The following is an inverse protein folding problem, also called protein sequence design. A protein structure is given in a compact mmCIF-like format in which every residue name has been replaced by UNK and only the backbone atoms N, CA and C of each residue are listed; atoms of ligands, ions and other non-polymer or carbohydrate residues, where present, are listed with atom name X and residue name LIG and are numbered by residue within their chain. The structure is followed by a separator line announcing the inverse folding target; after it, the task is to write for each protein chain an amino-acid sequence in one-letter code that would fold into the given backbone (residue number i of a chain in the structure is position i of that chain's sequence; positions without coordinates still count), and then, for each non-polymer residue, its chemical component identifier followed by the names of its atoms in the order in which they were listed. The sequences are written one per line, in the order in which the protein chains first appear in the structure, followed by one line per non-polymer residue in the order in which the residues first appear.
data_IF_248232784833
#
_entry.id   IF_248232784833
#
_cell.length_a   1.000
_cell.length_b   1.000
_cell.length_c   1.000
_cell.angle_alpha   90.00
_cell.angle_beta   90.00
_cell.angle_gamma   90.00
#
_symmetry.space_group_name_H-M   'P 1'
#
loop_
_entity.id
_entity.type
_entity.pdbx_description
1 polymer ?
#
# COMPACT_ATOMS: atom_id res chain seq x y z
N UNK A 1 4.83 20.60 -15.50
CA UNK A 1 4.84 19.81 -15.21
C UNK A 1 3.49 19.16 -14.50
N UNK A 2 2.73 17.98 -14.62
CA UNK A 2 1.36 17.63 -14.33
C UNK A 2 2.00 16.95 -13.16
N UNK A 3 1.19 17.48 -12.22
CA UNK A 3 1.53 17.37 -10.26
C UNK A 3 0.72 15.76 -10.47
N UNK A 4 0.06 14.70 -11.03
CA UNK A 4 -0.73 13.88 -10.65
C UNK A 4 0.14 12.44 -11.28
N UNK A 5 0.58 12.86 -12.25
CA UNK A 5 1.71 11.71 -13.06
C UNK A 5 3.08 11.84 -13.21
N UNK A 6 3.64 12.63 -12.69
CA UNK A 6 5.45 13.27 -12.94
C UNK A 6 5.66 12.65 -14.46
N UNK A 7 5.16 12.81 -15.34
CA UNK A 7 5.07 12.22 -16.79
C UNK A 7 5.90 14.09 -17.09
N UNK A 8 7.38 13.81 -17.15
CA UNK A 8 8.29 14.51 -17.28
C UNK A 8 8.12 14.76 -19.00
N UNK A 9 8.03 13.60 -19.41
CA UNK A 9 8.14 13.31 -20.99
C UNK A 9 6.87 12.93 -22.07
N UNK A 10 6.45 13.57 -22.92
CA UNK A 10 5.48 12.85 -23.96
C UNK A 10 6.20 11.82 -24.53
N UNK A 11 7.34 10.93 -24.16
CA UNK A 11 7.87 10.02 -24.96
C UNK A 11 7.91 8.72 -23.86
N UNK A 12 7.48 7.23 -24.38
CA UNK A 12 8.39 6.71 -23.33
C UNK A 12 9.27 6.31 -23.63
N UNK A 13 10.00 5.24 -22.83
CA UNK A 13 11.47 5.11 -22.42
C UNK A 13 12.18 4.68 -24.15
N UNK A 14 11.47 4.29 -25.46
CA UNK A 14 11.71 3.73 -26.65
C UNK A 14 12.42 5.08 -27.25
N UNK A 15 11.49 6.52 -26.95
CA UNK A 15 11.44 7.88 -27.88
C UNK A 15 10.36 7.81 -28.47
N UNK A 16 9.06 7.19 -28.64
CA UNK A 16 8.04 6.84 -28.89
C UNK A 16 7.11 7.96 -28.59
N UNK A 17 6.62 9.11 -29.16
CA UNK A 17 5.65 9.90 -28.59
C UNK A 17 4.73 9.45 -28.32
N UNK A 18 3.92 9.44 -27.08
CA UNK A 18 2.66 9.19 -26.08
C UNK A 18 1.55 9.95 -26.86
N UNK A 19 0.65 9.41 -28.00
CA UNK A 19 -0.29 10.16 -28.41
C UNK A 19 -1.32 9.98 -27.09
N UNK A 20 -2.04 10.99 -27.85
CA UNK A 20 -3.05 12.02 -27.32
C UNK A 20 -4.37 11.03 -26.90
N UNK A 21 -4.51 10.28 -27.57
CA UNK A 21 -5.54 9.13 -27.29
C UNK A 21 -4.89 8.15 -25.91
N UNK A 22 -3.62 7.40 -26.05
CA UNK A 22 -3.40 7.09 -24.80
C UNK A 22 -3.47 7.91 -23.44
N UNK A 23 -2.95 9.16 -23.60
CA UNK A 23 -2.92 9.74 -22.15
C UNK A 23 -4.47 9.75 -21.80
N UNK A 24 -5.51 10.00 -22.59
CA UNK A 24 -6.80 10.19 -22.44
C UNK A 24 -7.30 8.74 -21.98
N UNK A 25 -7.15 7.96 -22.22
CA UNK A 25 -7.45 6.22 -22.04
C UNK A 25 -6.63 6.28 -20.37
N UNK A 26 -5.61 6.76 -19.95
CA UNK A 26 -4.62 6.36 -18.79
C UNK A 26 -5.42 7.06 -18.00
N UNK A 27 -6.22 8.79 -18.21
CA UNK A 27 -6.78 9.72 -17.51
C UNK A 27 -8.00 9.09 -17.23
N UNK A 28 -9.01 8.63 -17.85
CA UNK A 28 -9.96 8.04 -18.10
C UNK A 28 -9.76 6.74 -16.77
N UNK A 29 -8.94 5.76 -17.06
CA UNK A 29 -8.89 4.43 -16.15
C UNK A 29 -8.44 5.47 -14.81
N UNK A 30 -7.38 6.41 -14.31
CA UNK A 30 -7.27 7.00 -13.01
C UNK A 30 -8.40 7.51 -12.61
N UNK A 31 -9.00 8.32 -12.92
CA UNK A 31 -10.25 8.92 -12.86
C UNK A 31 -11.87 8.13 -12.59
N UNK A 32 -11.70 6.69 -13.10
CA UNK A 32 -12.39 5.95 -12.78
C UNK A 32 -12.22 5.20 -11.28
N UNK A 33 -10.73 4.74 -10.87
CA UNK A 33 -10.28 4.38 -10.15
C UNK A 33 -10.63 5.34 -8.83
N UNK A 34 -9.73 6.68 -9.23
CA UNK A 34 -10.49 7.66 -7.99
C UNK A 34 -11.83 8.00 -7.62
N UNK A 35 -12.62 7.73 -8.59
CA UNK A 35 -14.44 7.74 -8.49
C UNK A 35 -14.83 6.83 -7.35
N UNK A 36 -14.14 5.33 -7.55
CA UNK A 36 -14.67 4.03 -7.13
C UNK A 36 -14.23 4.59 -6.00
N UNK A 37 -13.00 4.77 -5.65
CA UNK A 37 -12.05 4.86 -3.99
C UNK A 37 -13.02 5.78 -3.30
N UNK A 38 -13.33 6.87 -3.99
CA UNK A 38 -14.57 7.69 -3.11
C UNK A 38 -15.38 6.87 -2.68
N UNK A 39 -15.55 6.45 -3.30
CA UNK A 39 -16.90 5.06 -3.10
C UNK A 39 -16.62 4.49 -1.86
N UNK A 40 -15.92 3.88 -1.91
CA UNK A 40 -15.14 2.99 -1.04
C UNK A 40 -14.67 3.77 0.32
N UNK A 41 -14.11 4.51 0.57
CA UNK A 41 -14.03 5.97 1.66
C UNK A 41 -15.47 5.96 2.32
N UNK A 42 -16.80 6.26 1.22
CA UNK A 42 -17.96 6.92 1.66
C UNK A 42 -18.45 5.72 2.46
N UNK A 43 -18.22 4.24 2.13
CA UNK A 43 -18.84 3.50 2.81
C UNK A 43 -17.96 2.94 4.10
N UNK A 44 -16.73 3.22 4.37
CA UNK A 44 -15.63 2.74 5.50
C UNK A 44 -16.46 4.05 6.38
N UNK A 45 -15.98 5.15 6.02
CA UNK A 45 -16.97 6.54 6.40
C UNK A 45 -17.49 6.23 7.37
N UNK A 46 -18.91 6.01 6.44
CA UNK A 46 -20.07 5.53 7.43
C UNK A 46 -20.63 4.61 8.15
N UNK A 47 -19.15 3.63 8.31
CA UNK A 47 -19.57 2.39 9.45
C UNK A 47 -18.00 3.02 10.70
N UNK A 48 -17.59 4.29 10.21
CA UNK A 48 -16.24 4.70 11.31
C UNK A 48 -15.06 3.48 11.08
N UNK A 49 -14.98 2.78 9.92
CA UNK A 49 -14.04 2.21 9.56
C UNK A 49 -12.22 2.97 9.18
N UNK A 50 -11.59 2.66 10.17
CA UNK A 50 -10.32 3.40 10.22
C UNK A 50 -9.61 1.98 9.17
N UNK A 51 -9.33 3.03 7.78
CA UNK A 51 -8.57 2.02 7.09
C UNK A 51 -7.44 2.55 7.11
N UNK A 52 -5.97 1.80 6.54
CA UNK A 52 -4.90 1.68 6.22
C UNK A 52 -4.22 1.06 5.28
N UNK A 53 -3.55 1.28 4.36
CA UNK A 53 -2.92 0.61 3.47
C UNK A 53 -1.90 0.62 3.51
N UNK A 54 -1.28 -0.73 3.84
CA UNK A 54 0.54 -1.02 3.99
C UNK A 54 1.14 -1.38 2.44
N UNK A 55 2.26 -0.26 2.42
CA UNK A 55 2.99 -0.56 0.80
C UNK A 55 4.69 -0.91 1.83
N UNK A 56 4.89 -1.19 0.79
CA UNK A 56 6.41 -1.32 0.86
C UNK A 56 6.92 -2.34 -0.63
N UNK A 57 8.54 -2.85 -0.32
CA UNK A 57 9.51 -3.84 -1.04
C UNK A 57 8.53 -4.98 -0.75
N UNK A 58 8.97 -6.02 -1.49
CA UNK A 58 8.59 -7.56 -1.22
C UNK A 58 9.50 -7.99 0.00
N UNK A 59 9.22 -8.60 1.25
CA UNK A 59 9.91 -9.19 2.27
C UNK A 59 10.37 -7.86 3.14
N UNK A 60 9.66 -6.86 3.19
CA UNK A 60 9.69 -5.67 4.03
C UNK A 60 9.22 -6.19 5.64
N UNK A 61 8.07 -6.77 5.50
CA UNK A 61 7.61 -7.36 6.79
C UNK A 61 6.20 -6.79 7.52
N UNK A 62 5.30 -6.57 6.14
CA UNK A 62 4.06 -6.52 6.32
C UNK A 62 2.98 -6.90 7.33
N UNK A 63 3.13 -8.01 6.67
CA UNK A 63 2.77 -9.47 7.57
C UNK A 63 3.36 -9.78 8.87
N UNK A 64 4.08 -9.85 9.02
CA UNK A 64 4.71 -9.71 10.35
C UNK A 64 4.53 -8.56 10.91
N UNK A 65 4.56 -7.32 10.63
CA UNK A 65 3.89 -6.60 11.14
C UNK A 65 2.56 -6.61 11.83
N UNK A 66 1.59 -6.87 10.81
CA UNK A 66 0.12 -7.75 11.40
C UNK A 66 -0.15 -8.62 12.21
N UNK A 67 0.63 -9.79 12.31
CA UNK A 67 0.75 -10.64 13.17
C UNK A 67 1.26 -9.93 14.56
N UNK A 68 2.41 -9.19 14.58
CA UNK A 68 2.29 -8.60 15.81
C UNK A 68 1.31 -7.36 16.56
N UNK A 69 0.98 -6.91 15.57
CA UNK A 69 -0.38 -5.87 16.08
C UNK A 69 -1.53 -7.11 16.19
N UNK A 70 -1.94 -8.11 16.01
CA UNK A 70 -2.81 -9.02 16.40
C UNK A 70 -2.42 -9.67 18.16
N UNK A 71 -1.27 -9.78 18.46
CA UNK A 71 -0.66 -9.83 19.67
C UNK A 71 -0.92 -8.93 20.94
N UNK A 72 -0.87 -7.46 20.29
CA UNK A 72 -0.92 -6.13 21.28
C UNK A 72 -2.19 -5.59 20.64
N UNK A 73 -3.36 -5.94 20.17
CA UNK A 73 -4.05 -4.80 19.95
C UNK A 73 -5.22 -5.05 21.20
N UNK A 74 -5.76 -4.41 21.36
CA UNK A 74 -7.10 -5.01 22.56
C UNK A 74 -7.56 -5.28 21.81
N UNK A 75 -8.18 -6.14 22.48
CA UNK A 75 -9.68 -7.45 22.53
C UNK A 75 -10.75 -6.97 21.83
N UNK A 76 -11.17 -5.25 22.58
CA UNK A 76 -12.59 -4.58 21.75
C UNK A 76 -11.96 -4.22 20.58
N UNK A 77 -11.24 -4.12 20.13
CA UNK A 77 -10.77 -3.62 18.79
C UNK A 77 -11.06 -4.45 17.77
N UNK A 78 -11.87 -4.69 17.23
CA UNK A 78 -12.31 -5.98 15.70
C UNK A 78 -11.43 -4.87 14.93
N UNK A 79 -10.69 -5.64 13.82
CA UNK A 79 -9.87 -5.64 13.16
C UNK A 79 -9.71 -6.85 11.65
N UNK A 80 -9.87 -6.02 10.41
CA UNK A 80 -9.84 -6.77 9.48
C UNK A 80 -8.91 -6.62 8.56
N UNK A 81 -8.41 -7.14 7.85
CA UNK A 81 -7.03 -7.57 6.47
C UNK A 81 -7.77 -8.01 5.33
N UNK A 82 -7.80 -6.76 3.87
CA UNK A 82 -7.29 -7.43 2.89
C UNK A 82 -5.85 -7.66 2.53
N UNK A 83 -5.92 -8.73 1.97
CA UNK A 83 -4.41 -9.26 1.70
C UNK A 83 -4.47 -8.70 0.28
N UNK A 84 -3.22 -8.41 -0.57
CA UNK A 84 -3.09 -8.20 -1.83
C UNK A 84 -1.65 -9.02 -2.56
N UNK A 85 -2.33 -10.32 -2.61
CA UNK A 85 -0.88 -10.96 -3.50
C UNK A 85 -1.17 -11.49 -4.63
N UNK A 86 -0.21 -12.04 -5.36
CA UNK A 86 -0.43 -12.27 -6.87
C UNK A 86 -0.63 -13.57 -7.36
N UNK A 87 -0.31 -14.60 -6.32
CA UNK A 87 -0.66 -16.28 -6.31
C UNK A 87 -0.92 -16.63 -5.18
N UNK A 88 -0.63 -16.27 -4.18
CA UNK A 88 -0.75 -17.58 -2.85
C UNK A 88 -1.32 -16.66 -1.71
N UNK A 89 -2.43 -18.00 -1.03
CA UNK A 89 -2.81 -17.28 0.26
C UNK A 89 -2.04 -17.41 1.52
N UNK A 90 -1.09 -17.33 1.41
CA UNK A 90 0.05 -17.54 2.68
C UNK A 90 -0.09 -16.54 3.55
N UNK A 91 0.31 -15.07 3.12
CA UNK A 91 -0.19 -14.04 3.77
C UNK A 91 -1.77 -13.96 4.48
N UNK A 92 -2.69 -14.41 3.90
CA UNK A 92 -3.90 -14.27 4.26
C UNK A 92 -4.11 -15.44 5.57
N UNK A 93 -3.32 -16.30 5.42
CA UNK A 93 -3.86 -17.65 6.37
C UNK A 93 -2.71 -17.35 7.44
N UNK A 94 -1.27 -16.65 7.40
CA UNK A 94 -0.94 -16.34 8.78
C UNK A 94 -1.66 -15.34 9.33
N UNK A 95 -2.38 -14.03 8.87
CA UNK A 95 -2.97 -13.10 9.36
C UNK A 95 -4.76 -13.89 10.05
N UNK A 96 -4.84 -14.90 9.55
CA UNK A 96 -5.69 -15.52 10.19
C UNK A 96 -5.49 -16.42 11.28
N UNK A 97 -4.40 -16.85 11.75
CA UNK A 97 -3.97 -17.68 12.21
C UNK A 97 -3.76 -16.63 13.81
N UNK A 98 -3.24 -15.46 13.09
CA UNK A 98 -2.91 -14.49 14.55
C UNK A 98 -3.89 -14.19 14.99
N UNK A 99 -5.40 -14.34 14.64
CA UNK A 99 -6.96 -14.05 14.96
C UNK A 99 -7.30 -12.92 14.04
N UNK A 100 -7.13 -12.22 13.17
CA UNK A 100 -7.74 -11.25 12.39
C UNK A 100 -8.46 -11.68 11.51
N UNK A 101 -9.71 -11.51 11.18
CA UNK A 101 -9.92 -11.61 9.79
C UNK A 101 -9.43 -11.21 8.38
N UNK A 102 -8.91 -12.25 7.58
CA UNK A 102 -8.39 -11.46 6.78
C UNK A 102 -9.14 -12.30 5.25
N UNK A 103 -9.39 -11.34 4.17
CA UNK A 103 -9.77 -11.49 2.72
C UNK A 103 -8.71 -11.54 1.84
N UNK A 104 -8.07 -12.47 0.91
CA UNK A 104 -7.32 -12.50 -0.01
C UNK A 104 -8.01 -12.13 -1.25
N UNK A 105 -7.20 -10.94 -1.82
CA UNK A 105 -7.12 -11.11 -3.28
C UNK A 105 -6.46 -11.22 -4.07
N UNK A 106 -6.53 -12.33 -4.91
CA UNK A 106 -5.42 -12.63 -5.98
C UNK A 106 -5.15 -11.97 -6.82
N UNK A 107 -4.22 -10.96 -7.42
CA UNK A 107 -3.99 -10.33 -8.37
C UNK A 107 -3.62 -10.39 -9.82
N UNK A 108 -3.21 -12.02 -9.82
CA UNK A 108 -2.77 -12.45 -10.67
C UNK A 108 -1.21 -11.92 -10.97
N UNK A 109 -1.22 -11.30 -12.43
CA UNK A 109 -0.36 -10.57 -12.63
C UNK A 109 -0.64 -8.93 -12.50
N UNK A 110 -1.12 -8.23 -11.45
CA UNK A 110 -0.92 -6.90 -11.64
C UNK A 110 -0.44 -6.25 -10.20
N UNK A 111 0.43 -5.22 -10.34
CA UNK A 111 1.33 -5.32 -9.47
C UNK A 111 0.95 -4.44 -8.26
N UNK A 112 -0.09 -4.35 -8.25
CA UNK A 112 -0.75 -3.37 -6.94
C UNK A 112 -2.42 -3.62 -7.02
N UNK A 113 -2.90 -3.22 -6.13
CA UNK A 113 -4.57 -3.12 -6.17
C UNK A 113 -4.96 -2.31 -6.44
N UNK A 114 -5.60 -1.89 -6.86
CA UNK A 114 -7.17 -1.06 -7.03
C UNK A 114 -8.23 -1.33 -6.75
N UNK A 115 -9.14 0.32 -6.55
CA UNK A 115 -10.21 0.66 -5.69
C UNK A 115 -11.18 -0.50 -5.82
N UNK A 116 -11.45 -0.90 -7.20
CA UNK A 116 -12.69 -1.76 -7.54
C UNK A 116 -12.12 -3.19 -6.70
N UNK A 117 -11.00 -3.60 -6.75
CA UNK A 117 -10.86 -4.53 -5.58
C UNK A 117 -10.95 -5.09 -4.77
N UNK A 118 -10.96 -3.68 -3.74
CA UNK A 118 -10.96 -3.22 -2.45
C UNK A 118 -12.44 -3.35 -2.53
N UNK A 119 -12.99 -2.92 -3.30
CA UNK A 119 -14.54 -2.67 -3.16
C UNK A 119 -15.51 -4.05 -3.38
N UNK A 120 -15.04 -4.66 -4.17
CA UNK A 120 -15.26 -6.59 -4.02
C UNK A 120 -14.63 -7.10 -2.93
N UNK A 121 -13.46 -7.20 -2.35
CA UNK A 121 -13.45 -7.37 -1.18
C UNK A 121 -13.69 -6.85 0.14
N UNK A 122 -14.63 -5.89 -0.03
CA UNK A 122 -14.62 -5.43 0.97
C UNK A 122 -16.53 -5.71 0.94
N UNK A 123 -17.00 -6.63 0.17
CA UNK A 123 -18.76 -7.47 0.64
C UNK A 123 -18.58 -9.07 0.89
N UNK A 124 -17.31 -9.47 1.31
CA UNK A 124 -16.95 -10.57 1.93
C UNK A 124 -17.29 -10.24 3.69
N UNK A 125 -16.50 -8.73 3.85
CA UNK A 125 -16.82 -8.26 5.41
C UNK A 125 -17.98 -7.78 5.74
N UNK A 126 -18.46 -8.38 7.07
CA UNK A 126 -19.19 -7.52 7.72
C UNK A 126 -19.02 -5.73 8.52
N UNK A 127 -18.97 -4.97 7.71
CA UNK A 127 -18.83 -3.88 8.01
C UNK A 127 -18.99 -3.17 9.00
N UNK A 128 -19.89 -3.94 9.81
CA UNK A 128 -20.72 -3.01 10.87
C UNK A 128 -19.61 -3.98 12.09
N UNK A 129 -19.05 -5.13 12.12
CA UNK A 129 -18.16 -5.68 12.52
C UNK A 129 -16.84 -5.24 12.61
N UNK A 130 -16.12 -4.08 12.41
CA UNK A 130 -14.82 -3.95 11.65
C UNK A 130 -14.83 -2.25 12.83
N UNK A 131 -13.48 -2.39 13.32
CA UNK A 131 -12.95 -0.61 13.63
C UNK A 131 -11.84 -0.10 12.94
N UNK A 132 -10.96 -1.66 12.60
CA UNK A 132 -9.62 -0.78 11.56
C UNK A 132 -9.89 -1.61 10.42
N UNK A 133 -9.60 -1.52 9.31
CA UNK A 133 -9.61 -2.17 8.22
C UNK A 133 -7.44 -2.28 7.54
N UNK A 134 -6.97 -2.69 7.63
CA UNK A 134 -5.71 -3.24 6.80
C UNK A 134 -5.67 -3.39 5.82
N UNK A 135 -5.20 -2.90 4.58
CA UNK A 135 -5.38 -3.20 3.13
C UNK A 135 -3.59 -3.90 3.01
N UNK A 136 -3.29 -5.15 2.80
CA UNK A 136 -1.49 -5.39 2.68
C UNK A 136 -1.36 -5.12 1.46
N UNK A 137 -0.99 -4.33 0.74
CA UNK A 137 -1.09 -4.15 -0.87
C UNK A 137 0.30 -5.15 -0.98
N UNK A 138 0.34 -5.55 -3.00
CA UNK A 138 1.47 -6.20 -2.82
C UNK A 138 2.63 -4.96 -2.84
N UNK A 139 3.90 -6.28 -2.86
CA UNK A 139 5.08 -5.66 -2.39
C UNK A 139 5.73 -5.48 -3.79
N UNK A 140 5.61 -3.45 -3.65
CA UNK A 140 6.22 -2.97 -5.02
C UNK A 140 6.21 -1.28 -4.03
N UNK A 141 7.28 -0.89 -4.18
CA UNK A 141 7.63 0.83 -4.48
C UNK A 141 7.16 1.51 -5.27
N UNK A 142 6.85 1.13 -5.98
CA UNK A 142 5.80 2.02 -7.96
C UNK A 142 4.94 2.01 -7.73
N UNK A 143 3.84 1.01 -8.34
CA UNK A 143 2.83 0.98 -8.67
C UNK A 143 1.80 1.16 -7.47
N UNK A 144 1.85 0.82 -6.47
CA UNK A 144 0.98 1.45 -5.45
C UNK A 144 1.17 2.68 -5.34
N UNK A 145 1.42 3.55 -5.18
CA UNK A 145 1.54 4.74 -4.95
C UNK A 145 0.77 5.56 -6.02
N UNK A 146 -0.09 4.68 -6.71
CA UNK A 146 -0.36 5.88 -7.85
C UNK A 146 -2.01 5.53 -7.33
N UNK A 147 -1.92 4.87 -6.95
CA UNK A 147 -3.53 4.19 -6.39
C UNK A 147 -4.37 4.93 -5.30
N UNK A 148 -5.13 5.42 -5.16
CA UNK A 148 -6.01 5.78 -4.47
C UNK A 148 -7.03 4.66 -4.27
N UNK A 149 -7.62 3.77 -3.00
CA UNK A 149 -8.11 2.81 -2.65
C UNK A 149 -9.50 2.96 -1.58
N UNK A 150 -9.27 4.58 -1.26
CA UNK A 150 -10.32 4.80 -0.61
C UNK A 150 -9.52 4.92 0.97
N UNK A 151 -8.32 4.17 1.29
CA UNK A 151 -8.06 4.35 2.50
C UNK A 151 -8.05 5.65 3.19
N UNK A 152 -7.39 5.69 4.35
CA UNK A 152 -7.80 7.14 4.88
C UNK A 152 -6.10 7.16 5.85
N UNK A 153 -5.15 6.21 5.60
CA UNK A 153 -3.63 6.39 5.90
C UNK A 153 -2.96 5.70 5.11
N UNK A 154 -1.17 6.01 4.25
CA UNK A 154 -0.95 5.04 3.56
C UNK A 154 0.69 4.86 4.62
N UNK A 155 0.84 3.80 5.16
CA UNK A 155 1.95 3.77 5.59
C UNK A 155 2.72 2.76 4.50
N UNK A 156 4.19 3.44 4.81
CA UNK A 156 5.11 2.66 4.02
C UNK A 156 6.08 2.18 4.87
N UNK A 157 6.56 0.86 4.93
CA UNK A 157 7.76 -0.14 5.46
C UNK A 157 8.68 -0.04 4.71
N UNK A 158 10.19 0.83 4.95
CA UNK A 158 11.41 0.52 4.50
C UNK A 158 11.69 -0.55 5.55
N UNK A 159 12.37 -1.36 4.59
CA UNK A 159 13.43 -2.72 5.85
C UNK A 159 15.16 -2.32 5.55
N UNK A 160 15.44 -2.16 7.48
CA UNK A 160 16.85 -1.96 6.75
C UNK A 160 17.75 -2.62 5.68
N UNK A 161 17.80 -3.88 5.53
CA UNK A 161 18.06 -4.57 4.24
C UNK A 161 17.98 -3.67 2.98
N UNK A 162 17.28 -3.17 3.05
CA UNK A 162 16.83 -2.46 1.66
C UNK A 162 18.27 -1.34 1.14
N UNK A 163 18.54 -0.81 2.51
CA UNK A 163 19.33 0.44 2.41
C UNK A 163 18.83 1.83 2.24
N UNK A 164 19.06 3.18 2.93
CA UNK A 164 18.54 4.34 3.43
C UNK A 164 18.68 5.36 2.11
N UNK A 165 18.60 4.68 1.20
CA UNK A 165 18.28 5.49 -0.24
C UNK A 165 17.22 5.20 -1.03
N UNK A 166 16.30 4.66 -0.20
CA UNK A 166 14.83 4.08 -0.85
C UNK A 166 13.87 5.35 -0.97
N UNK A 167 14.14 5.92 0.08
CA UNK A 167 13.23 7.05 -0.29
C UNK A 167 13.42 8.07 -1.30
N UNK A 168 14.71 8.58 -1.49
CA UNK A 168 15.47 9.29 -2.94
C UNK A 168 14.89 8.59 -4.49
N UNK A 169 15.24 7.31 -4.24
CA UNK A 169 15.14 6.47 -5.42
C UNK A 169 13.80 5.66 -5.83
N UNK A 170 12.41 6.46 -4.77
CA UNK A 170 11.08 5.74 -4.75
C UNK A 170 10.38 7.18 -4.15
N UNK A 171 10.60 8.29 -4.86
CA UNK A 171 10.02 9.60 -4.05
C UNK A 171 8.58 9.39 -4.37
N UNK A 172 7.56 8.82 -5.42
CA UNK A 172 6.60 8.88 -5.23
C UNK A 172 5.95 8.14 -4.47
N UNK A 173 6.06 7.33 -3.85
CA UNK A 173 6.14 6.11 -2.84
C UNK A 173 6.05 6.74 -1.88
N UNK A 174 7.53 7.58 -0.92
CA UNK A 174 7.73 7.88 0.09
C UNK A 174 6.74 9.14 0.48
N UNK A 175 6.16 9.84 -0.70
CA UNK A 175 5.73 11.28 -0.55
C UNK A 175 4.33 10.83 -0.44
N UNK A 176 3.58 9.75 -0.91
CA UNK A 176 2.41 9.42 -0.54
C UNK A 176 1.75 8.68 1.03
N UNK A 177 3.18 8.12 1.60
CA UNK A 177 3.33 7.82 2.93
C UNK A 177 3.15 8.80 3.90
N UNK A 178 1.26 8.68 4.87
CA UNK A 178 1.90 9.65 5.84
C UNK A 178 2.40 8.93 7.27
N UNK A 179 2.64 7.83 7.02
CA UNK A 179 3.88 7.44 8.08
C UNK A 179 4.70 6.57 7.42
N UNK A 180 6.35 6.59 7.23
CA UNK A 180 7.08 5.53 7.14
C UNK A 180 7.70 4.85 8.43
N UNK A 181 7.69 3.15 8.36
CA UNK A 181 8.20 2.40 9.20
C UNK A 181 9.42 1.84 8.68
N UNK A 182 10.41 1.77 9.38
CA UNK A 182 12.08 1.10 9.23
C UNK A 182 11.54 0.14 10.22
N UNK A 183 11.90 -1.08 9.29
CA UNK A 183 11.88 -2.56 9.58
C UNK A 183 12.53 -3.34 9.27
N UNK A 184 12.87 -4.48 10.25
CA UNK A 184 14.15 -4.99 10.56
C UNK A 184 15.44 -3.69 11.78
N UNK A 185 14.79 -3.07 12.64
CA UNK A 185 15.49 -2.30 13.02
C UNK A 185 16.97 -3.14 14.24
N UNK A 186 16.30 -4.56 14.50
CA UNK A 186 17.41 -5.15 15.04
C UNK A 186 18.99 -5.51 14.12
N UNK A 187 18.97 -5.24 13.03
CA UNK A 187 19.89 -5.38 12.21
C UNK A 187 20.91 -3.88 11.86
N UNK A 188 20.03 -3.27 12.33
CA UNK A 188 21.16 -1.86 12.23
C UNK A 188 22.32 -2.11 12.78
N UNK A 189 22.60 -2.53 13.68
CA UNK A 189 24.33 -3.27 14.56
C UNK A 189 24.98 -3.92 13.72
N UNK A 190 24.57 -4.41 12.50
CA UNK A 190 25.48 -5.75 11.83
C UNK A 190 25.29 -5.14 10.21
N UNK A 191 24.39 -4.15 9.80
CA UNK A 191 24.43 -3.10 8.84
C UNK A 191 24.87 -2.29 8.80
N UNK A 192 25.86 -1.94 8.76
CA UNK A 192 26.70 -0.42 8.69
C UNK A 192 26.36 0.16 7.52
N UNK A 193 26.02 0.39 6.64
CA UNK A 193 25.55 0.83 5.39
C UNK A 193 24.14 1.93 5.29
N UNK A 194 23.10 1.35 6.37
CA UNK A 194 22.12 1.91 6.82
C UNK A 194 22.23 3.04 7.76
N UNK A 195 21.65 4.21 7.52
CA UNK A 195 21.54 5.31 8.37
C UNK A 195 20.18 5.95 8.79
N UNK A 196 19.35 5.48 9.40
CA UNK A 196 18.02 5.94 9.91
C UNK A 196 17.82 7.50 9.61
N UNK A 197 18.75 8.62 10.17
CA UNK A 197 18.21 9.75 9.72
C UNK A 197 18.57 10.37 7.96
N UNK A 198 19.23 9.70 7.69
CA UNK A 198 19.93 10.27 5.84
C UNK A 198 18.55 9.17 4.99
N UNK A 199 17.88 8.21 5.42
CA UNK A 199 16.63 7.50 5.13
C UNK A 199 15.48 9.25 5.43
N UNK A 200 15.30 9.86 6.42
CA UNK A 200 14.45 10.40 6.49
C UNK A 200 14.83 11.98 6.05
N UNK A 201 16.20 12.30 6.16
CA UNK A 201 16.34 13.65 4.86
C UNK A 201 15.78 13.65 3.70
N UNK A 202 16.29 12.28 3.23
CA UNK A 202 15.47 11.97 1.73
C UNK A 202 13.54 11.81 1.79
N UNK A 203 13.05 11.85 2.91
CA UNK A 203 11.79 12.10 3.21
C UNK A 203 10.90 13.65 2.60
N UNK A 204 11.70 14.59 3.09
CA UNK A 204 11.63 15.78 2.96
C UNK A 204 12.33 16.76 2.64
N UNK A 205 12.60 16.26 1.22
CA UNK A 205 13.56 16.91 -0.15
C UNK A 205 12.39 16.80 -1.55
#
# INVERSE_FOLDING_TARGET
MCQTCGCANTTDPTGTQIDSRTLEVMKGLLSANDAQATRNRDALGRHNILAINLMSSPGAGKTTLLEATAELIPEDLRVAVIEGDLATENDADRVRAAGFKAVQITTGNACHLDAAMIAVAMTDLNLHEIHILFIENVGNLVCPASFDLGQHLNVTLLSVPEGDDKPAKYPVMFRAADLVLISKSDLLPVLDDFKPEKAKQYLHD
#
